data_IF_941526895435
#
_entry.id   IF_941526895435
#
_cell.length_a   1.000
_cell.length_b   1.000
_cell.length_c   1.000
_cell.angle_alpha   90.00
_cell.angle_beta   90.00
_cell.angle_gamma   90.00
#
_symmetry.space_group_name_H-M   'P 1'
#
loop_
_entity.id
_entity.type
_entity.pdbx_description
1 polymer ?
#
# COMPACT_ATOMS: atom_id res chain seq x y z
N UNK A 1 -5.17 5.48 4.60
CA UNK A 1 -5.15 4.76 5.91
C UNK A 1 -6.02 3.75 6.49
N UNK A 2 -4.64 2.77 7.16
CA UNK A 2 -5.32 1.41 7.05
C UNK A 2 -6.60 1.51 8.40
N UNK A 3 -7.41 0.40 7.93
CA UNK A 3 -8.27 -0.06 9.28
C UNK A 3 -7.91 -1.07 9.89
N UNK A 4 -7.94 -1.08 11.43
CA UNK A 4 -6.99 -2.70 12.39
C UNK A 4 -7.94 -3.28 12.68
N UNK A 5 -9.02 -2.99 12.49
CA UNK A 5 -10.50 -4.08 12.69
C UNK A 5 -10.80 -4.74 11.71
N UNK A 6 -10.11 -4.98 10.64
CA UNK A 6 -10.24 -5.60 9.23
C UNK A 6 -9.43 -5.42 8.33
N UNK A 7 -7.90 -4.92 8.50
CA UNK A 7 -7.25 -5.16 7.73
C UNK A 7 -7.19 -4.64 6.27
N UNK A 8 -7.82 -3.63 6.08
CA UNK A 8 -8.60 -2.68 4.82
C UNK A 8 -7.32 -1.76 4.66
N UNK A 9 -6.82 -1.55 3.82
CA UNK A 9 -6.23 -0.23 3.43
C UNK A 9 -7.07 0.26 2.87
N UNK A 10 -7.45 2.33 2.81
CA UNK A 10 -8.01 2.63 2.12
C UNK A 10 -7.58 3.78 1.55
N UNK A 11 -7.49 4.36 0.66
CA UNK A 11 -7.10 5.52 -0.20
C UNK A 11 -7.87 6.49 0.02
N UNK A 12 -7.57 7.64 0.41
CA UNK A 12 -8.36 8.95 0.29
C UNK A 12 -7.87 10.40 -0.45
N UNK A 13 -8.26 10.10 -1.59
CA UNK A 13 -8.12 11.01 -2.49
C UNK A 13 -7.59 13.13 -1.95
N UNK A 14 -6.99 13.07 -2.39
CA UNK A 14 -6.71 14.57 -2.28
C UNK A 14 -8.18 15.69 -3.31
N UNK A 15 -8.73 16.16 -3.54
CA UNK A 15 -9.60 17.07 -4.14
C UNK A 15 -9.05 18.47 -3.99
N UNK A 16 -9.29 19.11 -5.25
CA UNK A 16 -8.73 20.53 -5.68
C UNK A 16 -9.17 21.80 -4.41
N UNK A 17 -10.19 21.03 -4.03
CA UNK A 17 -10.93 22.23 -3.03
C UNK A 17 -10.33 22.31 -1.62
N UNK A 18 -9.08 21.59 -1.57
CA UNK A 18 -7.95 21.11 -0.27
C UNK A 18 -9.05 20.52 1.20
N UNK A 19 -9.84 19.54 0.48
CA UNK A 19 -10.83 18.20 1.07
C UNK A 19 -10.10 17.38 0.75
N UNK A 20 -10.73 15.52 1.38
CA UNK A 20 -10.08 14.60 0.48
C UNK A 20 -11.48 13.94 0.60
N UNK A 21 -11.50 13.01 -0.28
CA UNK A 21 -12.53 12.34 -1.28
C UNK A 21 -12.58 11.43 -0.16
N UNK A 22 -14.44 10.63 -0.59
CA UNK A 22 -14.76 9.22 0.02
C UNK A 22 -13.09 8.36 0.81
N UNK A 23 -13.38 7.26 1.22
CA UNK A 23 -12.49 6.19 1.27
C UNK A 23 -12.67 5.20 0.20
N UNK A 24 -11.97 5.28 -0.65
CA UNK A 24 -11.79 4.06 -1.63
C UNK A 24 -10.68 3.03 -1.59
N UNK A 25 -11.35 1.80 -1.30
CA UNK A 25 -10.76 0.79 -0.71
C UNK A 25 -9.47 0.44 -1.48
N UNK A 26 -8.42 0.01 -1.13
CA UNK A 26 -6.96 0.38 -1.87
C UNK A 26 -6.65 -1.42 -1.99
N UNK A 27 -7.32 -1.92 -0.51
CA UNK A 27 -6.84 -3.66 -0.40
C UNK A 27 -6.35 -4.07 0.95
N UNK A 28 -6.47 -5.73 1.08
CA UNK A 28 -6.52 -6.06 2.18
C UNK A 28 -5.26 -7.13 3.08
N UNK A 29 -6.01 -7.12 3.99
CA UNK A 29 -4.72 -7.92 4.99
C UNK A 29 -3.42 -7.12 5.54
N UNK A 30 -3.88 -5.38 5.46
CA UNK A 30 -2.64 -4.92 6.00
C UNK A 30 -3.22 -4.44 7.37
N UNK A 31 -2.61 -5.35 8.35
CA UNK A 31 -2.13 -5.45 9.39
C UNK A 31 -1.38 -4.94 9.96
N UNK A 32 -1.41 -4.92 11.70
CA UNK A 32 -0.12 -4.72 12.35
C UNK A 32 1.48 -5.52 12.28
N UNK A 33 0.98 -6.78 11.89
CA UNK A 33 1.69 -8.19 11.54
C UNK A 33 2.03 -8.53 9.94
N UNK A 34 1.01 -8.17 9.03
CA UNK A 34 1.39 -8.08 8.08
C UNK A 34 1.35 -7.04 7.32
N UNK A 35 2.45 -6.93 6.39
CA UNK A 35 2.54 -5.42 5.92
C UNK A 35 2.51 -4.42 6.67
N UNK A 36 3.40 -4.25 7.83
CA UNK A 36 4.23 -3.71 8.67
C UNK A 36 4.01 -2.29 8.33
N UNK A 37 5.54 -2.08 7.71
CA UNK A 37 5.77 -1.20 7.06
C UNK A 37 5.13 -0.69 6.09
N UNK A 38 4.82 0.78 5.85
CA UNK A 38 3.52 0.91 4.61
C UNK A 38 4.41 2.06 3.93
N UNK A 39 4.67 2.69 2.72
CA UNK A 39 5.44 3.87 1.90
C UNK A 39 4.83 3.45 0.58
N UNK A 40 3.66 4.88 0.68
CA UNK A 40 2.99 5.05 -0.48
C UNK A 40 3.83 6.20 -1.40
N UNK A 41 3.89 6.16 -2.44
CA UNK A 41 4.07 6.88 -3.72
C UNK A 41 2.79 7.10 -4.39
N UNK A 42 2.38 8.64 -4.94
CA UNK A 42 1.34 9.18 -5.67
C UNK A 42 1.04 7.95 -7.21
N UNK A 43 2.28 7.39 -7.52
CA UNK A 43 2.01 6.79 -9.31
C UNK A 43 3.72 6.34 -9.39
N UNK A 44 4.21 6.21 -8.77
CA UNK A 44 5.65 5.84 -9.03
C UNK A 44 6.30 5.06 -10.59
N UNK A 45 5.28 3.95 -10.98
CA UNK A 45 5.69 3.39 -12.02
C UNK A 45 4.91 4.20 -13.38
N UNK A 46 4.41 5.32 -12.90
CA UNK A 46 3.57 6.36 -14.10
C UNK A 46 2.60 5.83 -15.04
N UNK A 47 2.21 4.79 -13.76
CA UNK A 47 0.64 3.71 -14.86
C UNK A 47 -0.91 4.68 -14.59
N UNK A 48 -1.00 5.83 -13.55
CA UNK A 48 -2.05 6.56 -13.29
C UNK A 48 -2.50 6.17 -12.16
N UNK A 49 -2.15 4.74 -11.46
CA UNK A 49 -3.12 4.35 -10.15
C UNK A 49 -1.77 4.71 -8.91
N UNK A 50 -2.31 4.56 -7.70
CA UNK A 50 -1.42 4.87 -6.78
C UNK A 50 -0.79 3.62 -6.49
N UNK A 51 0.38 3.56 -5.97
CA UNK A 51 1.58 2.60 -5.94
C UNK A 51 1.79 2.29 -4.09
N UNK A 52 1.99 1.31 -4.07
CA UNK A 52 2.72 0.83 -2.39
C UNK A 52 4.12 0.06 -2.10
N UNK A 53 4.82 0.49 -1.51
CA UNK A 53 5.97 -0.63 -0.99
C UNK A 53 5.33 -1.16 0.57
N UNK A 54 5.52 -2.36 0.45
CA UNK A 54 5.62 -2.94 1.90
C UNK A 54 6.01 -4.03 2.61
N UNK A 55 7.07 -4.70 3.66
CA UNK A 55 7.58 -4.94 4.31
C UNK A 55 6.84 -5.97 4.36
N UNK A 56 6.90 -7.38 4.37
CA UNK A 56 6.01 -8.45 4.84
C UNK A 56 7.05 -9.09 5.71
N UNK A 57 5.86 -10.84 6.09
CA UNK A 57 6.54 -11.25 7.48
C UNK A 57 8.15 -11.96 7.06
N UNK A 58 8.45 -12.26 5.98
CA UNK A 58 9.66 -13.00 5.58
C UNK A 58 10.61 -11.97 5.66
N UNK A 59 10.57 -10.56 5.88
CA UNK A 59 11.50 -9.77 6.06
C UNK A 59 11.98 -8.63 4.43
N UNK A 60 11.69 -9.22 3.42
CA UNK A 60 11.32 -8.76 2.24
C UNK A 60 10.44 -7.62 2.04
N UNK A 61 10.82 -6.53 1.17
CA UNK A 61 10.42 -5.36 0.47
C UNK A 61 9.55 -5.98 -0.97
N UNK A 62 8.09 -5.61 -0.79
CA UNK A 62 7.52 -5.87 -2.02
C UNK A 62 7.05 -4.50 -2.37
N UNK A 63 7.13 -4.33 -3.77
CA UNK A 63 6.70 -3.19 -4.75
C UNK A 63 5.01 -3.41 -4.88
N UNK A 64 3.91 -3.17 -5.04
CA UNK A 64 2.83 -3.23 -5.46
C UNK A 64 2.47 -2.23 -6.10
N UNK A 65 2.03 -2.13 -7.52
CA UNK A 65 1.63 -1.36 -8.82
C UNK A 65 0.36 -0.61 -8.94
N UNK A 66 -0.78 -1.35 -7.18
CA UNK A 66 -1.84 -1.09 -7.70
C UNK A 66 -2.52 -1.55 -9.06
N UNK A 67 -4.40 -1.51 -8.53
CA UNK A 67 -4.88 -2.24 -9.71
C UNK A 67 -6.46 -1.50 -9.50
N UNK A 68 -7.02 -1.40 -10.66
CA UNK A 68 -7.85 -0.95 -11.11
C UNK A 68 -8.95 -1.95 -10.68
N UNK A 69 -8.84 -3.21 -10.67
CA UNK A 69 -9.88 -3.96 -10.64
C UNK A 69 -11.08 -3.92 -9.19
N UNK A 70 -12.69 -3.84 -9.71
CA UNK A 70 -13.32 -3.80 -8.87
C UNK A 70 -14.03 -5.32 -8.39
N UNK A 71 -13.22 -6.28 -8.82
CA UNK A 71 -13.44 -7.57 -7.87
C UNK A 71 -12.48 -8.12 -7.76
N UNK A 72 -11.19 -7.73 -6.96
CA UNK A 72 -10.41 -8.50 -6.07
C UNK A 72 -9.24 -7.21 -6.08
N UNK A 73 -8.61 -7.59 -4.71
CA UNK A 73 -8.16 -6.55 -4.06
C UNK A 73 -7.01 -5.87 -5.27
N UNK A 74 -7.33 -4.55 -4.80
CA UNK A 74 -6.81 -3.38 -5.58
C UNK A 74 -5.41 -3.10 -5.31
N UNK A 75 -4.46 -3.52 -4.55
CA UNK A 75 -3.20 -3.48 -4.23
C UNK A 75 -2.57 -4.26 -5.79
N UNK A 76 -2.78 -4.70 -6.69
CA UNK A 76 -2.46 -5.55 -7.65
C UNK A 76 -1.49 -6.27 -7.84
N UNK A 77 -0.44 -6.37 -8.65
CA UNK A 77 0.79 -7.20 -8.83
C UNK A 77 1.75 -6.93 -8.30
N UNK A 78 2.38 -7.88 -7.54
CA UNK A 78 3.94 -7.54 -6.18
C UNK A 78 4.70 -8.27 -7.28
N UNK A 79 5.75 -7.32 -6.63
CA UNK A 79 7.65 -7.79 -7.60
C UNK A 79 8.13 -7.73 -6.00
N UNK A 80 9.14 -8.40 -5.73
CA UNK A 80 10.10 -8.54 -4.68
C UNK A 80 11.10 -7.53 -5.18
N UNK A 81 11.31 -6.29 -4.58
CA UNK A 81 12.60 -4.91 -4.75
C UNK A 81 13.53 -5.13 -3.61
N UNK A 82 13.18 -6.41 -2.79
CA UNK A 82 13.92 -6.28 -1.56
C UNK A 82 14.31 -7.77 -0.65
N UNK A 83 15.56 -7.97 -0.70
CA UNK A 83 15.63 -9.60 -0.37
C UNK A 83 15.55 -10.34 0.94
N UNK A 84 15.68 -9.09 2.02
CA UNK A 84 15.84 -9.66 3.58
C UNK A 84 16.26 -8.17 4.17
N UNK A 85 16.49 -8.27 5.45
CA UNK A 85 16.22 -7.06 6.10
C UNK A 85 15.64 -6.33 6.43
N UNK A 86 14.71 -6.19 5.86
CA UNK A 86 13.81 -4.99 5.58
C UNK A 86 12.73 -4.84 6.96
N UNK A 87 12.17 -5.91 7.63
CA UNK A 87 11.36 -5.88 9.00
C UNK A 87 12.34 -5.36 10.16
N UNK A 88 13.57 -4.75 9.85
CA UNK A 88 14.32 -4.30 11.08
C UNK A 88 13.88 -2.68 10.86
N UNK A 89 13.68 -1.90 9.26
CA UNK A 89 13.61 -0.58 8.91
C UNK A 89 12.18 -0.50 10.20
N UNK A 90 12.22 0.74 10.94
CA UNK A 90 11.55 1.51 11.71
C UNK A 90 11.05 2.48 10.84
N UNK A 91 12.27 3.50 9.87
CA UNK A 91 11.39 4.88 9.23
C UNK A 91 12.61 4.46 7.83
N UNK A 92 11.79 5.45 6.96
CA UNK A 92 12.33 5.58 5.57
C UNK A 92 12.45 7.02 5.57
N UNK A 93 13.65 8.09 5.07
CA UNK A 93 13.46 9.66 4.84
C UNK A 93 14.08 9.98 3.79
#
# INVERSE_FOLDING_TARGET
>A
ARDTRDGILYIYLGLANNLFGDRTEYGHGYTVTNRPLIAGAADADRNGVADMWTTVGDGTLKFYKGGSSIHGPIDGPKVEVGTGGWGSIKSIS
#
